data_IF_145840087031
#
_entry.id   IF_145840087031
#
_cell.length_a   1.000
_cell.length_b   1.000
_cell.length_c   1.000
_cell.angle_alpha   90.00
_cell.angle_beta   90.00
_cell.angle_gamma   90.00
#
_symmetry.space_group_name_H-M   'P 1'
#
loop_
_entity.id
_entity.type
_entity.pdbx_description
1 polymer ?
#
# COMPACT_ATOMS: atom_id res chain seq x y z
N UNK A 1 10.59 -13.71 -2.04
CA UNK A 1 10.38 -13.63 -3.01
C UNK A 1 8.93 -14.06 -3.87
N UNK A 2 8.68 -13.10 -4.66
CA UNK A 2 7.32 -13.13 -5.48
C UNK A 2 8.04 -13.27 -7.31
N UNK A 3 7.68 -14.59 -7.66
CA UNK A 3 7.85 -14.09 -9.20
C UNK A 3 6.50 -14.55 -10.14
N UNK A 4 6.69 -15.07 -11.17
CA UNK A 4 5.79 -15.02 -12.45
C UNK A 4 4.74 -14.58 -12.28
N UNK A 5 4.91 -12.86 -11.74
CA UNK A 5 3.95 -12.12 -11.98
C UNK A 5 4.03 -10.71 -13.14
N UNK A 6 4.63 -11.06 -13.98
CA UNK A 6 4.83 -9.91 -14.72
C UNK A 6 3.01 -9.44 -15.13
N UNK A 7 2.00 -9.63 -14.98
CA UNK A 7 1.09 -9.10 -15.32
C UNK A 7 0.54 -8.16 -14.41
N UNK A 8 1.25 -7.76 -12.92
CA UNK A 8 1.03 -7.26 -12.48
C UNK A 8 0.96 -5.95 -13.05
N UNK A 9 2.37 -5.65 -13.24
CA UNK A 9 2.18 -4.38 -14.01
C UNK A 9 1.49 -3.80 -15.04
N UNK A 10 0.60 -4.39 -15.85
CA UNK A 10 -0.34 -3.97 -16.43
C UNK A 10 -1.63 -4.17 -15.78
N UNK A 11 -1.84 -3.60 -14.81
CA UNK A 11 -2.95 -3.30 -14.10
C UNK A 11 -3.33 -1.92 -13.91
N UNK A 12 -4.40 -1.43 -13.63
CA UNK A 12 -4.64 -0.05 -13.03
C UNK A 12 -3.35 0.81 -12.85
N UNK A 13 -2.52 0.29 -12.13
CA UNK A 13 -1.05 1.00 -11.97
C UNK A 13 0.21 -0.09 -12.52
N UNK A 14 1.09 0.21 -12.70
CA UNK A 14 2.81 -0.64 -12.51
C UNK A 14 2.53 -1.05 -10.80
N UNK A 15 1.72 -2.29 -10.58
CA UNK A 15 1.63 -2.28 -9.00
C UNK A 15 3.32 -2.79 -8.75
N UNK A 16 3.72 -3.58 -9.36
CA UNK A 16 5.18 -3.99 -8.94
C UNK A 16 5.81 -2.74 -8.61
N UNK A 17 6.04 -1.60 -9.05
CA UNK A 17 7.13 -0.70 -9.21
C UNK A 17 6.45 0.43 -8.13
N UNK A 18 5.28 0.56 -8.08
CA UNK A 18 4.66 0.94 -6.93
C UNK A 18 4.75 0.66 -5.87
N UNK A 19 4.50 -0.81 -5.45
CA UNK A 19 4.51 -1.05 -4.18
C UNK A 19 6.25 -1.40 -3.82
N UNK A 20 6.97 -1.65 -4.65
CA UNK A 20 8.78 -1.41 -4.34
C UNK A 20 9.43 -0.08 -4.26
N UNK A 21 8.75 1.22 -4.82
CA UNK A 21 8.73 2.30 -4.33
C UNK A 21 8.29 2.62 -2.84
N UNK A 22 6.99 2.76 -2.77
CA UNK A 22 6.55 3.11 -1.57
C UNK A 22 6.81 1.98 -0.48
N UNK A 23 7.07 0.89 0.00
CA UNK A 23 7.63 0.17 1.03
C UNK A 23 9.08 0.08 0.85
N UNK A 24 9.98 0.67 -0.36
CA UNK A 24 11.11 1.56 -0.08
C UNK A 24 11.37 2.96 1.06
N UNK A 25 10.00 3.58 0.98
CA UNK A 25 9.63 4.95 1.95
C UNK A 25 9.71 4.14 3.32
N UNK A 26 8.63 3.19 3.66
CA UNK A 26 8.78 2.41 4.80
C UNK A 26 9.89 1.59 5.26
N UNK A 27 11.30 1.99 4.22
CA UNK A 27 12.70 1.50 5.00
C UNK A 27 12.34 -0.56 5.34
N UNK A 28 11.66 -0.76 3.98
CA UNK A 28 11.70 -2.08 3.38
C UNK A 28 12.76 -2.35 2.43
N UNK A 29 13.61 -3.32 3.04
CA UNK A 29 14.24 -3.72 1.69
C UNK A 29 13.63 -4.21 0.56
N UNK A 30 13.92 -3.82 -0.37
CA UNK A 30 13.33 -4.44 -1.24
C UNK A 30 14.21 -4.32 -2.93
N UNK A 31 14.26 -5.50 -3.60
CA UNK A 31 14.59 -5.49 -5.24
C UNK A 31 13.21 -5.64 -6.07
N UNK A 32 13.28 -4.97 -7.14
CA UNK A 32 12.21 -4.74 -7.79
C UNK A 32 12.78 -5.90 -9.09
N UNK A 33 11.87 -6.56 -9.77
CA UNK A 33 12.05 -7.62 -10.45
C UNK A 33 11.23 -7.06 -11.93
N UNK A 34 11.92 -7.09 -12.59
CA UNK A 34 10.30 -7.33 -14.37
C UNK A 34 9.28 -8.77 -13.85
N UNK A 35 9.42 -9.29 -13.03
CA UNK A 35 8.14 -10.32 -13.34
C UNK A 35 7.73 -10.35 -11.76
N UNK A 36 8.70 -9.77 -10.71
CA UNK A 36 8.28 -9.83 -9.26
C UNK A 36 9.14 -8.72 -8.18
N UNK A 37 8.53 -8.96 -7.25
CA UNK A 37 9.67 -8.45 -5.94
C UNK A 37 10.21 -9.56 -4.85
N UNK A 38 11.50 -8.81 -4.49
CA UNK A 38 11.91 -9.83 -3.59
C UNK A 38 12.01 -8.66 -2.26
N UNK A 39 11.68 -9.37 -1.04
CA UNK A 39 11.46 -8.67 -0.24
C UNK A 39 12.03 -8.98 0.99
N UNK A 40 13.33 -8.55 1.29
CA UNK A 40 14.07 -9.08 2.84
C UNK A 40 13.52 -8.49 3.85
N UNK A 41 13.33 -9.32 4.89
CA UNK A 41 12.86 -9.28 6.29
C UNK A 41 13.88 -7.91 7.02
N UNK A 42 12.50 -6.76 7.19
CA UNK A 42 13.20 -5.57 7.84
C UNK A 42 12.40 -5.00 8.84
N UNK A 43 12.36 -3.87 9.27
CA UNK A 43 11.82 -3.16 10.44
C UNK A 43 11.03 -2.22 9.73
N UNK A 44 9.91 -2.08 9.01
CA UNK A 44 9.24 -0.79 8.39
C UNK A 44 8.92 0.47 9.52
N UNK A 45 8.99 1.78 9.07
CA UNK A 45 8.64 2.35 9.61
C UNK A 45 7.56 3.55 8.93
N UNK A 46 6.91 4.67 9.71
CA UNK A 46 5.74 5.00 9.00
C UNK A 46 6.37 6.31 7.71
N UNK A 47 5.69 6.34 7.32
CA UNK A 47 5.86 7.30 6.36
C UNK A 47 4.76 7.83 5.36
N UNK A 48 4.94 9.00 4.93
CA UNK A 48 4.17 9.55 3.39
C UNK A 48 4.23 8.96 2.14
N UNK A 49 3.14 8.22 1.98
CA UNK A 49 3.08 7.70 0.80
C UNK A 49 2.35 7.73 -0.17
N UNK A 50 2.12 7.42 -1.68
CA UNK A 50 1.83 7.86 -2.93
C UNK A 50 0.54 6.86 -3.08
N UNK A 51 -0.65 6.68 -3.09
CA UNK A 51 -2.21 5.70 -3.46
C UNK A 51 -1.58 5.45 -4.84
N UNK A 52 -0.99 6.31 -6.16
CA UNK A 52 -0.89 6.17 -7.22
C UNK A 52 -2.52 5.94 -7.83
N UNK A 53 -3.85 6.48 -7.10
CA UNK A 53 -4.96 6.00 -7.68
C UNK A 53 -5.38 4.90 -7.68
N UNK A 54 -4.68 4.04 -6.89
CA UNK A 54 -5.08 2.48 -7.26
C UNK A 54 -5.74 1.84 -5.95
N UNK A 55 -6.77 1.26 -6.05
CA UNK A 55 -7.25 1.03 -4.66
C UNK A 55 -7.04 -0.05 -4.05
N UNK A 56 -6.15 -0.67 -4.61
CA UNK A 56 -5.43 -1.30 -3.93
C UNK A 56 -4.02 -1.93 -3.55
N UNK A 57 -3.48 -0.55 -4.18
CA UNK A 57 -2.14 0.19 -3.51
C UNK A 57 -3.23 0.40 -1.69
N UNK A 58 -3.38 1.99 -2.13
CA UNK A 58 -4.17 2.18 -1.22
C UNK A 58 -4.29 1.28 -0.15
N UNK A 59 -5.52 0.13 0.06
CA UNK A 59 -5.52 -0.43 0.78
C UNK A 59 -4.68 -1.50 1.61
N UNK A 60 -3.47 -2.50 0.64
CA UNK A 60 -2.40 -2.42 0.75
C UNK A 60 -1.19 -1.77 2.02
N UNK A 61 -1.19 -0.65 1.01
CA UNK A 61 -0.56 0.71 2.29
C UNK A 61 -1.21 0.99 3.61
N UNK A 62 -1.89 1.07 3.51
CA UNK A 62 -3.13 1.43 5.04
C UNK A 62 -3.19 -0.02 5.76
N UNK A 63 -2.99 -0.69 5.13
CA UNK A 63 -2.66 -2.24 5.89
C UNK A 63 -1.11 -2.27 6.71
N UNK A 64 -0.25 -2.10 5.99
CA UNK A 64 0.99 -1.90 6.34
C UNK A 64 1.16 -0.77 7.54
N UNK A 65 0.23 0.40 7.13
CA UNK A 65 0.86 1.17 8.38
C UNK A 65 0.06 0.84 9.83
N UNK A 66 -0.80 0.11 9.80
CA UNK A 66 -1.73 -0.06 10.74
C UNK A 66 -0.65 -1.25 12.31
N UNK A 67 0.15 -1.72 11.91
CA UNK A 67 1.16 -2.38 12.82
C UNK A 67 2.46 -1.81 13.27
N UNK A 68 3.01 -0.18 13.05
CA UNK A 68 4.08 0.77 13.16
C UNK A 68 3.69 1.94 14.00
N UNK A 69 4.78 1.85 14.84
CA UNK A 69 4.81 2.71 16.05
C UNK A 69 4.90 4.42 15.49
N UNK A 70 3.82 4.91 14.71
CA UNK A 70 3.61 6.51 14.36
C UNK A 70 2.27 6.42 13.48
N UNK A 71 2.24 7.71 12.64
CA UNK A 71 1.47 7.61 11.66
C UNK A 71 2.11 7.94 9.83
N UNK A 72 1.17 6.75 9.33
CA UNK A 72 1.47 6.62 7.43
C UNK A 72 0.14 7.89 7.08
N UNK A 73 0.36 8.35 6.11
CA UNK A 73 -0.29 9.09 5.25
C UNK A 73 -0.54 8.44 3.84
N UNK A 74 -1.43 8.29 3.16
CA UNK A 74 -1.75 8.25 1.78
C UNK A 74 -2.41 8.81 1.20
N UNK A 75 -1.90 9.75 0.29
CA UNK A 75 -2.95 10.35 -0.90
C UNK A 75 -3.88 9.49 -1.57
N UNK A 76 -4.19 9.89 -2.54
CA UNK A 76 -5.78 9.12 -3.84
C UNK A 76 -6.24 8.43 -2.93
N UNK A 77 -6.63 8.40 -1.68
CA UNK A 77 -7.18 7.02 -0.89
C UNK A 77 -8.84 7.29 -1.42
N UNK A 78 -9.58 8.01 -1.93
CA UNK A 78 -10.79 8.37 -2.88
C UNK A 78 -10.62 7.07 -3.91
N UNK A 79 -9.26 6.79 -4.17
CA UNK A 79 -9.71 5.40 -5.34
C UNK A 79 -9.89 4.08 -4.93
N UNK A 80 -10.18 4.26 -3.51
CA UNK A 80 -10.84 2.65 -2.40
C UNK A 80 -12.18 2.74 -2.59
N UNK A 81 -12.83 3.73 -3.14
CA UNK A 81 -14.53 3.72 -3.07
C UNK A 81 -14.89 2.58 -4.57
N UNK A 82 -13.76 2.97 -5.41
CA UNK A 82 -14.20 2.18 -7.01
C UNK A 82 -14.79 0.40 -6.18
N UNK A 83 -13.55 0.22 -5.92
CA UNK A 83 -13.98 -1.18 -5.01
C UNK A 83 -14.39 -1.67 -3.48
N UNK A 84 -14.69 -0.69 -2.77
CA UNK A 84 -14.79 -1.40 -1.19
C UNK A 84 -15.27 0.10 -0.48
N UNK A 85 -16.44 0.61 -1.25
CA UNK A 85 -16.66 2.34 -0.53
C UNK A 85 -16.62 2.60 0.85
N UNK A 86 -16.98 0.74 1.80
CA UNK A 86 -17.16 1.73 3.77
C UNK A 86 -16.20 0.65 3.75
N UNK A 87 -14.87 0.55 3.32
CA UNK A 87 -13.30 -0.26 3.81
C UNK A 87 -13.10 0.50 5.23
N UNK A 88 -13.09 2.15 4.99
CA UNK A 88 -12.35 2.39 6.49
C UNK A 88 -13.18 2.19 7.61
N UNK A 89 -14.60 2.63 7.38
CA UNK A 89 -15.59 2.48 8.49
C UNK A 89 -15.68 0.70 8.84
N UNK A 90 -15.64 -0.05 7.90
CA UNK A 90 -15.55 -1.22 8.62
C UNK A 90 -14.36 -1.94 8.88
N UNK A 91 -13.20 -1.59 8.73
CA UNK A 91 -11.58 -1.63 9.38
C UNK A 91 -11.81 -0.83 10.63
N UNK A 92 -12.18 1.02 11.11
CA UNK A 92 -12.33 1.15 11.99
C UNK A 92 -13.62 0.78 13.35
N UNK A 93 -14.52 -0.52 12.41
CA UNK A 93 -15.28 -1.23 13.36
C UNK A 93 -14.82 -2.47 13.48
N UNK A 94 -13.42 -2.42 13.55
CA UNK A 94 -12.97 -3.79 14.05
C UNK A 94 -11.57 -3.40 14.46
N UNK A 95 -11.62 -2.34 14.86
CA UNK A 95 -10.67 -1.74 15.82
C UNK A 95 -9.10 -0.78 15.23
N UNK A 96 -9.36 -1.00 13.62
CA UNK A 96 -8.62 -0.37 13.10
C UNK A 96 -8.69 0.87 13.31
N UNK A 97 -6.84 1.24 13.85
CA UNK A 97 -6.77 3.27 13.89
C UNK A 97 -6.34 3.87 12.33
N UNK A 98 -8.06 4.07 11.84
CA UNK A 98 -7.82 4.71 10.53
C UNK A 98 -8.71 6.03 9.90
N UNK A 99 -8.38 6.80 9.34
CA UNK A 99 -9.33 7.67 9.23
C UNK A 99 -8.55 8.59 7.63
N UNK A 100 -10.09 8.69 6.66
CA UNK A 100 -9.65 9.13 5.47
C UNK A 100 -10.01 10.96 5.93
N UNK A 101 -8.72 11.92 5.67
CA UNK A 101 -8.64 12.98 5.30
C UNK A 101 -8.89 13.73 4.57
N UNK A 102 -9.31 14.97 4.48
CA UNK A 102 -9.53 15.53 2.96
C UNK A 102 -10.92 15.18 2.08
N UNK A 103 -11.83 14.08 1.97
CA UNK A 103 -12.44 13.21 1.02
C UNK A 103 -13.39 14.82 0.63
#
# INVERSE_FOLDING_TARGET
KLLNVPQARSKETDRIKCMADELKKMDVDIEELPDGLIIVGSRPKPAELHGWADHRIVMALSLAGLNLDGQCTIDTAEAIAVTFPNYVELMKGIGANMELVNA
#
